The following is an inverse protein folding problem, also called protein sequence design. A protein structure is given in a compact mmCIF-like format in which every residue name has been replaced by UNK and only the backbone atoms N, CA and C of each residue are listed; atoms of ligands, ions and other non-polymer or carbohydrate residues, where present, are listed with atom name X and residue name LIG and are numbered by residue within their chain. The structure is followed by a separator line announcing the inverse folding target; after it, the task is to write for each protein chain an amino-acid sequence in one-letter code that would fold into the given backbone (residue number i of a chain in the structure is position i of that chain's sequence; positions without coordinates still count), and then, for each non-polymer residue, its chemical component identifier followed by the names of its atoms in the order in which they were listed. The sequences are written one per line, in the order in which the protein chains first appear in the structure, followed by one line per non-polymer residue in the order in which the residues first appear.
data_IF_499317457786
#
_entry.id   IF_499317457786
#
_cell.length_a   1.000
_cell.length_b   1.000
_cell.length_c   1.000
_cell.angle_alpha   90.00
_cell.angle_beta   90.00
_cell.angle_gamma   90.00
#
_symmetry.space_group_name_H-M   'P 1'
#
loop_
_entity.id
_entity.type
_entity.pdbx_description
1 polymer ?
#
# COMPACT_ATOMS: atom_id res chain seq x y z
N UNK A 1 -9.41 17.64 0.32
CA UNK A 1 -10.09 16.31 0.79
C UNK A 1 -9.62 16.05 1.73
N UNK A 2 -10.09 15.25 2.48
CA UNK A 2 -9.74 14.19 3.56
C UNK A 2 -9.01 13.44 3.56
N UNK A 3 -7.73 12.96 4.30
CA UNK A 3 -6.74 12.42 4.00
C UNK A 3 -5.93 11.64 5.48
N UNK A 4 -5.84 10.22 5.66
CA UNK A 4 -5.04 9.79 6.72
C UNK A 4 -4.17 9.89 6.89
N UNK A 5 -3.31 10.41 7.78
CA UNK A 5 -1.88 10.88 7.47
C UNK A 5 -1.46 10.55 9.03
N UNK A 6 -0.07 9.96 9.39
CA UNK A 6 0.80 9.83 9.94
C UNK A 6 1.50 10.77 10.11
N UNK A 7 1.88 11.18 11.62
CA UNK A 7 3.41 12.26 11.93
C UNK A 7 4.51 11.11 11.76
N UNK A 8 5.65 10.98 11.09
CA UNK A 8 7.31 10.14 11.48
C UNK A 8 7.86 10.65 12.72
N UNK A 9 7.68 11.32 12.84
CA UNK A 9 8.17 11.95 14.31
C UNK A 9 7.55 11.34 15.81
N UNK A 10 6.29 11.27 15.40
CA UNK A 10 5.47 11.02 16.71
C UNK A 10 4.81 9.61 16.80
N UNK A 11 4.57 9.03 15.58
CA UNK A 11 3.12 7.85 15.08
C UNK A 11 1.90 8.52 15.27
N UNK A 12 1.70 9.50 15.81
CA UNK A 12 0.53 10.20 15.89
C UNK A 12 -0.12 9.77 14.37
N UNK A 13 -1.62 9.76 14.21
CA UNK A 13 -2.43 9.37 12.99
C UNK A 13 -3.30 10.89 13.26
N UNK A 14 -3.52 11.67 11.99
CA UNK A 14 -4.87 12.50 12.41
C UNK A 14 -5.78 12.61 10.72
N UNK A 15 -6.36 12.74 11.06
CA UNK A 15 -7.58 13.12 9.60
C UNK A 15 -7.57 14.94 9.22
N UNK A 16 -6.97 14.74 7.81
CA UNK A 16 -5.97 16.18 7.30
C UNK A 16 -7.12 16.36 6.08
N UNK A 17 -7.23 18.04 5.98
CA UNK A 17 -7.58 18.50 5.20
C UNK A 17 -6.79 18.60 4.08
N UNK A 18 -6.36 18.45 2.97
CA UNK A 18 -5.24 18.55 2.07
C UNK A 18 -5.94 18.90 0.91
N UNK A 19 -5.22 19.64 0.04
CA UNK A 19 -5.52 20.12 -1.46
C UNK A 19 -6.03 18.59 -1.86
N UNK A 20 -7.06 19.21 -3.23
CA UNK A 20 -6.99 17.48 -3.93
C UNK A 20 -6.40 17.86 -5.45
N UNK A 21 -5.73 16.68 -5.35
CA UNK A 21 -4.86 16.29 -6.61
C UNK A 21 -5.26 16.84 -7.87
N UNK A 22 -4.67 16.94 -8.68
CA UNK A 22 -5.09 17.26 -10.38
C UNK A 22 -4.81 15.81 -11.06
N UNK A 23 -5.36 15.29 -11.86
CA UNK A 23 -5.32 14.32 -13.01
C UNK A 23 -4.17 14.41 -13.53
N UNK A 24 -3.20 13.48 -13.83
CA UNK A 24 -2.11 13.71 -14.59
C UNK A 24 -2.03 12.93 -16.30
N UNK A 25 -1.58 13.23 -17.14
CA UNK A 25 -1.43 12.07 -18.44
C UNK A 25 -0.74 11.00 -17.77
N UNK A 26 -1.86 9.41 -18.28
CA UNK A 26 -1.96 7.94 -18.30
C UNK A 26 -1.89 7.79 -16.62
N UNK A 27 -2.52 8.67 -16.02
CA UNK A 27 -2.84 8.59 -15.18
C UNK A 27 -4.56 8.59 -14.71
N UNK A 28 -5.48 8.14 -13.41
CA UNK A 28 -6.79 8.30 -13.29
C UNK A 28 -6.93 9.22 -11.84
N UNK A 29 -7.99 9.82 -11.97
CA UNK A 29 -8.40 10.48 -10.38
C UNK A 29 -9.54 9.57 -9.96
N UNK A 30 -9.11 8.65 -9.04
CA UNK A 30 -10.19 8.15 -8.34
C UNK A 30 -10.75 8.63 -6.74
N UNK A 31 -12.27 8.58 -6.97
CA UNK A 31 -13.13 8.81 -5.57
C UNK A 31 -13.27 7.52 -4.64
N UNK A 32 -12.81 7.62 -3.90
CA UNK A 32 -12.19 5.85 -2.66
C UNK A 32 -13.56 6.10 -2.50
N UNK A 33 -14.28 4.55 -2.79
CA UNK A 33 -15.39 4.11 -1.81
C UNK A 33 -14.98 3.44 -1.23
N UNK A 34 -13.83 2.42 -1.20
CA UNK A 34 -13.72 1.45 0.16
C UNK A 34 -11.81 1.49 0.13
N UNK A 35 -11.04 1.56 1.21
CA UNK A 35 -10.00 1.32 1.46
C UNK A 35 -9.63 0.34 2.36
N UNK A 36 -8.55 -0.49 1.66
CA UNK A 36 -8.10 -1.40 2.74
C UNK A 36 -7.16 -1.16 3.97
N UNK A 37 -7.39 -1.14 5.21
CA UNK A 37 -6.61 -1.69 6.33
C UNK A 37 -5.77 -2.66 6.64
N UNK A 38 -4.97 -2.70 6.40
CA UNK A 38 -3.96 -4.03 6.73
C UNK A 38 -3.22 -4.08 7.81
N UNK A 39 -3.58 -4.42 8.97
CA UNK A 39 -3.02 -4.52 10.60
C UNK A 39 -1.90 -4.73 10.71
N UNK A 40 -1.01 -5.83 9.98
CA UNK A 40 0.10 -5.74 10.40
C UNK A 40 1.27 -4.88 9.29
N UNK A 41 1.01 -4.43 8.29
CA UNK A 41 2.07 -3.07 7.77
C UNK A 41 2.09 -2.39 8.64
N UNK A 42 0.39 -1.68 8.66
CA UNK A 42 0.27 -0.41 9.00
C UNK A 42 0.77 -0.56 10.78
N UNK A 43 0.02 -1.26 11.18
CA UNK A 43 0.56 -1.57 12.46
C UNK A 43 2.45 -1.00 12.87
N UNK A 44 3.48 -2.19 11.73
CA UNK A 44 4.47 -1.67 11.69
C UNK A 44 5.32 0.05 11.48
N UNK A 45 4.32 0.39 10.99
CA UNK A 45 4.84 1.53 9.98
C UNK A 45 4.87 2.52 11.32
N UNK A 46 3.49 2.52 11.96
CA UNK A 46 3.05 3.07 13.17
C UNK A 46 4.16 2.88 14.14
N UNK A 47 4.09 1.79 14.59
CA UNK A 47 5.42 1.34 15.70
C UNK A 47 6.75 1.19 15.73
N UNK A 48 7.18 1.64 14.17
CA UNK A 48 8.74 2.25 13.55
C UNK A 48 8.53 3.44 14.21
N UNK A 49 7.52 4.32 13.66
CA UNK A 49 7.38 5.98 13.56
C UNK A 49 7.53 6.48 15.07
N UNK A 50 7.02 5.74 16.40
CA UNK A 50 7.05 5.64 17.41
C UNK A 50 8.06 5.40 18.37
N UNK A 51 9.56 4.64 17.46
CA UNK A 51 10.32 4.37 18.01
C UNK A 51 11.66 5.75 17.87
N UNK A 52 12.36 6.01 19.34
CA UNK A 52 13.07 6.74 19.37
C UNK A 52 13.99 7.02 18.24
N UNK A 53 14.98 8.15 17.83
CA UNK A 53 15.42 8.25 16.91
C UNK A 53 16.77 7.13 16.91
N UNK A 54 17.16 6.35 18.05
CA UNK A 54 18.36 5.62 18.02
C UNK A 54 18.02 4.36 18.02
N UNK A 55 16.41 4.12 18.37
CA UNK A 55 15.55 3.10 18.03
C UNK A 55 15.52 2.61 16.60
N UNK A 56 15.16 4.26 16.20
CA UNK A 56 14.94 3.89 14.27
C UNK A 56 16.08 3.32 13.40
N UNK A 57 17.58 3.81 14.07
CA UNK A 57 18.60 3.69 13.82
C UNK A 57 18.74 2.32 13.76
N UNK A 58 18.38 2.10 14.61
CA UNK A 58 19.31 0.46 14.77
C UNK A 58 18.22 -0.54 13.94
N UNK A 59 16.89 -0.56 13.74
CA UNK A 59 15.99 -0.61 12.92
C UNK A 59 15.89 -0.47 11.67
N UNK A 60 16.46 0.03 10.91
CA UNK A 60 17.00 0.63 9.51
C UNK A 60 17.94 0.76 9.39
N UNK A 61 19.50 0.35 9.32
CA UNK A 61 20.81 0.28 9.36
C UNK A 61 21.28 0.75 7.69
N UNK A 62 20.20 0.53 7.13
CA UNK A 62 20.55 0.88 5.53
C UNK A 62 20.50 2.44 5.79
N UNK A 63 19.15 3.04 6.59
CA UNK A 63 19.09 4.42 6.33
C UNK A 63 20.58 5.48 7.28
N UNK A 64 20.33 4.63 8.22
CA UNK A 64 21.64 5.37 8.48
C UNK A 64 23.19 5.38 7.68
N UNK A 65 23.20 4.33 7.26
CA UNK A 65 24.37 4.49 5.93
C UNK A 65 24.16 5.54 4.85
N UNK A 66 22.88 5.67 4.54
CA UNK A 66 22.59 6.88 3.90
C UNK A 66 22.87 8.25 4.75
N UNK A 67 22.62 8.34 5.97
CA UNK A 67 22.84 9.38 6.53
C UNK A 67 23.93 10.00 6.40
N UNK A 68 24.89 9.09 6.62
CA UNK A 68 26.49 9.57 6.72
C UNK A 68 26.96 9.46 5.34
N UNK A 69 26.94 8.79 4.81
CA UNK A 69 26.83 9.28 3.07
C UNK A 69 26.98 10.24 2.80
N UNK A 70 25.51 10.87 2.74
CA UNK A 70 25.04 12.30 2.89
C UNK A 70 26.24 13.39 3.41
N UNK A 71 26.24 13.07 4.57
CA UNK A 71 26.77 13.97 5.57
C UNK A 71 28.43 14.50 4.82
N UNK A 72 29.14 13.41 4.05
CA UNK A 72 30.15 13.11 3.84
C UNK A 72 30.41 13.79 2.77
N UNK A 73 28.85 14.23 1.88
CA UNK A 73 28.79 14.29 0.65
C UNK A 73 28.42 15.90 0.69
N UNK A 74 27.47 16.64 1.41
CA UNK A 74 26.79 17.71 1.87
C UNK A 74 26.99 18.49 2.86
N UNK A 75 27.83 17.96 4.32
CA UNK A 75 27.98 18.31 5.46
C UNK A 75 27.00 18.13 6.68
N UNK A 76 27.26 18.81 7.29
CA UNK A 76 26.61 18.37 8.64
C UNK A 76 25.16 19.15 8.26
N UNK A 77 25.35 20.30 8.45
CA UNK A 77 24.06 21.39 8.33
C UNK A 77 22.97 21.18 7.11
N UNK A 78 23.51 20.65 6.09
CA UNK A 78 22.42 19.94 4.77
C UNK A 78 21.70 18.38 5.11
N UNK A 79 23.02 18.22 5.97
CA UNK A 79 22.55 16.90 5.89
C UNK A 79 21.21 16.30 7.21
N UNK A 80 21.41 17.47 8.31
CA UNK A 80 20.69 17.67 9.78
C UNK A 80 19.45 18.25 9.37
N UNK A 81 19.20 18.96 8.29
CA UNK A 81 18.12 20.22 7.41
C UNK A 81 16.90 18.83 6.81
N UNK A 82 17.49 17.85 6.28
CA UNK A 82 17.01 16.87 5.09
C UNK A 82 16.71 16.01 6.16
N UNK A 83 17.40 15.49 7.00
CA UNK A 83 16.53 14.76 7.48
C UNK A 83 15.36 14.88 9.01
N UNK A 84 15.54 16.43 9.50
CA UNK A 84 14.67 17.17 9.93
C UNK A 84 13.35 17.22 9.18
N UNK A 85 13.47 17.56 7.95
CA UNK A 85 12.49 17.71 7.01
C UNK A 85 11.77 16.37 6.74
N UNK A 86 12.59 15.41 6.69
CA UNK A 86 12.18 14.14 6.27
C UNK A 86 11.41 13.29 7.41
N UNK A 87 11.42 13.73 8.70
CA UNK A 87 10.60 13.44 9.48
C UNK A 87 9.41 14.36 10.06
N UNK A 88 9.21 15.67 10.14
CA UNK A 88 8.70 16.34 9.61
C UNK A 88 7.13 16.28 8.70
N UNK A 89 7.77 15.52 7.29
CA UNK A 89 6.74 15.25 6.31
C UNK A 89 5.76 14.23 6.87
N UNK A 90 4.85 14.90 6.97
CA UNK A 90 3.52 13.65 6.89
C UNK A 90 3.44 13.14 5.94
N UNK A 91 3.54 11.20 6.59
CA UNK A 91 2.86 9.86 5.56
C UNK A 91 1.74 9.76 5.78
N UNK A 92 1.11 9.71 4.39
CA UNK A 92 -0.07 9.40 3.83
C UNK A 92 -0.16 7.37 4.20
N UNK A 93 -0.92 6.95 4.71
CA UNK A 93 -1.39 5.38 5.31
C UNK A 93 -2.23 4.99 3.99
N UNK A 94 -2.12 3.22 3.80
CA UNK A 94 -3.34 2.92 2.56
C UNK A 94 -2.03 2.63 1.68
N UNK A 95 -2.52 1.54 0.89
CA UNK A 95 -1.99 1.03 -0.34
C UNK A 95 -2.90 0.18 -1.54
N UNK A 96 -3.98 0.02 -0.64
CA UNK A 96 -4.86 -1.07 -1.48
C UNK A 96 -6.02 -0.28 -1.11
N UNK A 97 -7.09 -0.23 -2.29
CA UNK A 97 -8.37 0.68 -2.18
C UNK A 97 -9.22 0.47 -3.44
N UNK A 98 -10.36 0.91 -3.48
CA UNK A 98 -11.46 0.83 -4.94
C UNK A 98 -12.18 1.96 -4.74
N UNK A 99 -12.49 2.32 -5.86
CA UNK A 99 -13.59 3.56 -6.01
C UNK A 99 -14.39 3.81 -7.60
N UNK A 100 -14.32 5.19 -7.96
CA UNK A 100 -15.02 5.68 -8.97
C UNK A 100 -14.02 5.95 -9.69
N UNK A 101 -13.82 6.47 -11.00
CA UNK A 101 -13.14 7.61 -11.77
C UNK A 101 -13.77 8.52 -12.01
N UNK A 102 -13.09 9.77 -11.65
CA UNK A 102 -14.13 10.97 -11.36
C UNK A 102 -13.28 11.73 -12.65
N UNK A 103 -12.13 11.24 -13.09
CA UNK A 103 -11.38 12.00 -14.42
C UNK A 103 -10.12 10.86 -15.08
N UNK A 104 -9.84 10.73 -15.82
CA UNK A 104 -9.25 10.07 -17.19
C UNK A 104 -8.04 10.98 -17.48
N UNK A 105 -6.79 10.79 -17.51
CA UNK A 105 -6.04 11.39 -17.99
C UNK A 105 -5.37 11.06 -19.53
N UNK A 106 -4.94 12.20 -20.40
CA UNK A 106 -4.53 12.11 -21.57
C UNK A 106 -3.90 10.54 -21.27
N UNK A 107 -4.45 10.18 -22.76
CA UNK A 107 -3.67 8.61 -23.13
C UNK A 107 -4.16 7.53 -22.88
N UNK A 108 -5.07 7.30 -21.77
CA UNK A 108 -6.18 6.11 -20.96
C UNK A 108 -7.66 6.62 -21.87
N UNK A 109 -7.99 7.28 -22.17
CA UNK A 109 -9.39 7.62 -22.87
C UNK A 109 -9.80 6.17 -23.49
N UNK A 110 -9.05 5.18 -24.63
CA UNK A 110 -9.77 4.13 -24.97
C UNK A 110 -9.84 2.55 -23.86
N UNK A 111 -9.17 2.90 -22.67
CA UNK A 111 -9.26 1.81 -21.79
C UNK A 111 -10.12 2.40 -20.69
N UNK A 112 -10.00 4.15 -20.15
CA UNK A 112 -10.95 3.80 -18.88
C UNK A 112 -12.17 5.01 -18.84
N UNK A 113 -13.11 4.92 -18.32
CA UNK A 113 -14.29 6.15 -18.30
C UNK A 113 -14.73 6.47 -17.32
N UNK A 114 -15.15 7.70 -16.93
CA UNK A 114 -15.52 8.15 -15.59
C UNK A 114 -16.70 7.97 -15.70
N UNK A 115 -17.02 7.89 -14.19
CA UNK A 115 -17.91 6.46 -13.61
C UNK A 115 -17.50 5.30 -13.41
N UNK A 116 -16.23 4.71 -14.49
CA UNK A 116 -15.92 3.41 -14.09
C UNK A 116 -15.35 2.52 -12.83
N UNK A 117 -15.54 1.87 -12.40
CA UNK A 117 -14.80 1.54 -11.15
C UNK A 117 -13.75 0.20 -11.20
N UNK A 118 -12.33 0.76 -10.10
CA UNK A 118 -11.06 0.47 -10.46
C UNK A 118 -10.88 0.36 -9.01
N UNK A 119 -10.49 -1.09 -8.71
CA UNK A 119 -9.19 -0.99 -8.22
C UNK A 119 -7.95 -0.53 -7.53
N UNK A 120 -7.36 0.32 -6.56
CA UNK A 120 -6.12 0.69 -7.12
C UNK A 120 -5.26 0.43 -6.31
N UNK A 121 -3.46 0.56 -6.19
CA UNK A 121 -2.47 -0.25 -5.73
C UNK A 121 -1.83 0.73 -5.36
N UNK A 122 -0.70 1.12 -4.35
CA UNK A 122 0.55 1.03 -4.69
C UNK A 122 0.36 2.03 -2.85
N UNK A 123 1.57 1.73 -2.09
CA UNK A 123 1.29 2.73 -1.52
C UNK A 123 2.41 4.40 -1.38
N UNK A 124 1.54 5.07 -1.00
CA UNK A 124 1.67 6.71 -1.41
C UNK A 124 0.88 7.11 -2.78
N UNK A 125 0.04 6.39 -3.27
CA UNK A 125 -0.87 6.41 -4.09
C UNK A 125 -1.93 5.69 -3.72
N UNK A 126 -2.34 4.71 -3.56
CA UNK A 126 -3.65 4.46 -3.16
C UNK A 126 -4.11 4.23 -1.75
N UNK A 127 -3.95 5.23 -0.80
CA UNK A 127 -4.13 6.11 -0.07
C UNK A 127 -5.49 6.14 1.22
N UNK A 128 -5.53 5.76 1.85
CA UNK A 128 -6.73 6.67 2.76
C UNK A 128 -7.28 7.85 2.68
N UNK A 129 -7.94 8.41 1.79
CA UNK A 129 -7.88 9.56 0.99
C UNK A 129 -9.49 9.47 0.31
N UNK A 130 -10.02 10.51 0.14
CA UNK A 130 -10.99 10.89 -1.06
C UNK A 130 -11.20 10.96 -2.18
N UNK A 131 -9.74 11.54 -2.06
CA UNK A 131 -9.24 10.78 -3.99
C UNK A 131 -7.79 10.88 -3.67
N UNK A 132 -7.44 9.66 -4.85
CA UNK A 132 -6.71 8.82 -5.30
C UNK A 132 -5.98 9.60 -6.80
N UNK A 133 -5.05 10.04 -7.05
CA UNK A 133 -4.34 10.08 -8.52
C UNK A 133 -3.27 8.68 -8.85
N UNK A 134 -3.83 7.72 -9.72
CA UNK A 134 -3.25 6.32 -9.93
C UNK A 134 -2.97 6.11 -11.02
N UNK A 135 -1.49 6.06 -11.35
CA UNK A 135 -0.85 5.90 -12.40
C UNK A 135 -1.21 4.65 -13.04
N UNK A 136 -1.94 4.09 -14.55
CA UNK A 136 -2.39 3.02 -15.29
C UNK A 136 -1.94 1.55 -14.96
N UNK A 137 -0.62 1.69 -14.47
CA UNK A 137 -0.04 0.16 -14.17
C UNK A 137 -0.59 -0.16 -12.49
N UNK A 138 -1.66 0.82 -12.19
CA UNK A 138 -1.41 0.34 -10.40
C UNK A 138 -2.99 0.52 -10.65
N UNK A 139 -4.08 0.54 -11.54
CA UNK A 139 -5.35 0.60 -11.68
C UNK A 139 -5.83 -0.67 -12.31
N UNK A 140 -7.10 -1.29 -12.02
CA UNK A 140 -7.32 -2.60 -12.44
C UNK A 140 -8.78 -1.70 -12.76
N UNK A 141 -9.95 -2.52 -13.71
CA UNK A 141 -11.37 -2.33 -13.46
C UNK A 141 -11.92 -3.34 -13.09
N UNK A 142 -13.04 -3.36 -11.95
CA UNK A 142 -13.76 -4.23 -11.05
C UNK A 142 -14.94 -4.81 -12.04
N UNK A 143 -15.02 -6.39 -11.85
CA UNK A 143 -16.23 -7.00 -12.84
C UNK A 143 -17.38 -6.52 -11.86
N UNK A 144 -18.32 -6.63 -12.97
CA UNK A 144 -19.87 -6.41 -12.32
C UNK A 144 -19.77 -7.99 -11.43
N UNK A 145 -20.56 -7.31 -10.20
CA UNK A 145 -21.31 -8.51 -9.49
C UNK A 145 -19.69 -8.43 -7.67
N UNK A 146 -18.61 -7.69 -8.32
CA UNK A 146 -17.63 -7.70 -7.03
C UNK A 146 -18.02 -6.23 -6.58
N UNK A 147 -18.10 -6.64 -4.86
CA UNK A 147 -18.27 -5.25 -4.53
C UNK A 147 -17.26 -4.19 -4.24
N UNK A 148 -17.20 -2.68 -3.63
CA UNK A 148 -16.09 -1.97 -3.63
C UNK A 148 -15.19 -2.35 -2.39
N UNK A 149 -16.19 -3.14 -1.74
CA UNK A 149 -15.10 -3.44 -0.32
C UNK A 149 -14.17 -4.54 -0.68
N UNK A 150 -14.68 -5.79 -2.01
CA UNK A 150 -14.33 -6.88 -1.92
C UNK A 150 -13.05 -6.34 -2.79
N UNK A 151 -13.53 -5.39 -3.87
CA UNK A 151 -12.40 -4.78 -4.67
C UNK A 151 -10.80 -4.07 -4.17
N UNK A 152 -11.54 -3.48 -2.83
CA UNK A 152 -10.49 -2.81 -1.86
C UNK A 152 -9.24 -4.09 -1.14
N UNK A 153 -9.23 -5.17 -1.38
CA UNK A 153 -8.44 -6.19 -1.34
C UNK A 153 -7.32 -6.66 -2.46
N UNK A 154 -7.97 -5.97 -3.45
CA UNK A 154 -7.01 -6.47 -5.11
C UNK A 154 -5.53 -6.51 -4.91
N UNK A 155 -5.04 -5.13 -3.65
CA UNK A 155 -3.55 -5.38 -4.12
C UNK A 155 -3.07 -6.55 -2.99
N UNK A 156 -3.85 -6.73 -2.46
CA UNK A 156 -2.97 -8.15 -1.25
C UNK A 156 -3.41 -9.08 -1.78
N UNK A 157 -4.52 -9.12 -2.66
CA UNK A 157 -4.50 -10.44 -3.19
C UNK A 157 -3.89 -10.56 -4.29
N UNK A 158 -3.04 -9.64 -5.10
CA UNK A 158 -2.36 -9.18 -5.84
C UNK A 158 -1.16 -10.15 -5.46
N UNK A 159 -0.53 -9.88 -4.43
CA UNK A 159 0.84 -10.49 -3.40
C UNK A 159 0.29 -11.43 -2.95
N UNK A 160 -0.28 -11.84 -2.19
CA UNK A 160 -0.98 -13.70 -2.17
C UNK A 160 -0.78 -14.08 -3.30
N UNK A 161 -1.83 -13.73 -5.06
CA UNK A 161 -1.45 -14.55 -5.87
C UNK A 161 0.07 -14.62 -6.39
N UNK A 162 0.79 -13.92 -6.09
CA UNK A 162 2.24 -14.19 -7.21
C UNK A 162 3.08 -14.85 -5.97
N UNK A 163 2.52 -15.23 -4.46
CA UNK A 163 3.61 -15.81 -3.28
C UNK A 163 2.88 -17.44 -4.21
N UNK A 164 2.00 -17.44 -4.05
CA UNK A 164 1.34 -18.96 -5.11
C UNK A 164 1.88 -19.48 -6.41
N UNK A 165 1.86 -18.54 -7.27
CA UNK A 165 2.83 -18.32 -8.50
C UNK A 165 4.32 -19.24 -8.41
N UNK A 166 5.08 -18.44 -7.49
CA UNK A 166 5.89 -18.23 -7.11
C UNK A 166 6.23 -20.13 -6.69
N UNK A 167 5.45 -20.30 -6.13
CA UNK A 167 5.62 -21.84 -4.97
C UNK A 167 5.63 -23.02 -6.14
N UNK A 168 4.81 -22.57 -7.48
CA UNK A 168 4.69 -23.91 -8.56
C UNK A 168 4.43 -25.16 -8.21
N UNK A 169 3.12 -24.51 -7.42
CA UNK A 169 2.30 -25.60 -6.76
C UNK A 169 1.81 -26.45 -7.69
N UNK A 170 1.70 -27.70 -7.37
CA UNK A 170 0.61 -28.88 -8.96
C UNK A 170 -0.62 -29.47 -7.76
N UNK A 171 -1.33 -29.81 -8.47
CA UNK A 171 -2.84 -30.08 -8.60
C UNK A 171 -2.31 -30.94 -7.16
N UNK A 172 -3.28 -31.47 -6.25
CA UNK A 172 -3.21 -32.70 -5.02
C UNK A 172 -2.01 -32.47 -4.11
N UNK A 173 -1.34 -31.27 -4.20
CA UNK A 173 0.15 -31.30 -3.41
C UNK A 173 -0.52 -30.54 -2.05
N UNK A 174 0.59 -30.95 -1.42
CA UNK A 174 0.35 -30.73 0.45
C UNK A 174 1.17 -29.55 0.79
N UNK A 175 0.46 -28.46 1.21
CA UNK A 175 1.51 -27.02 1.09
C UNK A 175 1.23 -25.94 2.59
N UNK A 176 2.11 -25.76 2.76
CA UNK A 176 2.01 -25.45 4.70
C UNK A 176 1.98 -23.82 4.39
N UNK A 177 0.87 -23.18 4.98
CA UNK A 177 1.34 -21.66 4.95
C UNK A 177 1.13 -21.14 6.77
N UNK A 178 2.25 -20.40 6.44
CA UNK A 178 3.20 -20.03 7.69
C UNK A 178 2.60 -18.94 8.02
N UNK A 179 2.05 -18.43 9.16
CA UNK A 179 1.06 -16.94 9.17
C UNK A 179 -0.28 -17.33 8.73
N UNK A 180 -1.00 -17.11 9.32
CA UNK A 180 -2.71 -17.07 8.59
C UNK A 180 -3.10 -15.46 9.31
N UNK A 181 -2.75 -14.69 8.82
CA UNK A 181 -2.66 -12.94 8.85
C UNK A 181 -3.39 -13.30 7.52
N UNK A 182 -3.60 -11.59 7.11
CA UNK A 182 -4.60 -11.54 6.12
C UNK A 182 -4.30 -11.81 4.03
N UNK A 183 -2.76 -12.00 4.04
CA UNK A 183 -2.31 -12.61 3.35
C UNK A 183 -1.89 -13.91 3.11
N UNK A 184 -2.01 -14.04 4.41
CA UNK A 184 -1.77 -15.89 4.64
C UNK A 184 -3.11 -16.82 4.37
N UNK A 185 -4.32 -15.89 4.42
CA UNK A 185 -5.37 -16.43 4.51
C UNK A 185 -5.79 -16.20 3.07
N UNK A 186 -5.62 -15.39 2.24
CA UNK A 186 -6.00 -15.42 0.91
C UNK A 186 -4.93 -16.11 -0.16
N UNK A 187 -3.93 -16.32 0.56
CA UNK A 187 -3.51 -17.52 -0.44
C UNK A 187 -3.56 -18.93 0.08
N UNK A 188 -3.53 -19.42 1.51
CA UNK A 188 -4.45 -20.69 1.19
C UNK A 188 -5.76 -20.54 0.27
N UNK A 189 -6.25 -19.77 0.39
CA UNK A 189 -7.30 -20.02 -0.27
C UNK A 189 -7.30 -19.94 -1.59
N UNK A 190 -6.17 -19.23 -2.28
CA UNK A 190 -5.71 -19.65 -4.07
C UNK A 190 -5.20 -20.65 -4.16
N UNK A 191 -4.68 -21.39 -2.91
CA UNK A 191 -4.06 -22.74 -3.19
C UNK A 191 -4.82 -23.95 -3.00
N UNK A 192 -6.15 -23.91 -2.02
CA UNK A 192 -7.53 -24.72 -2.41
C UNK A 192 -8.29 -24.60 -3.69
N UNK A 193 -8.38 -23.37 -3.97
CA UNK A 193 -8.68 -23.19 -5.25
C UNK A 193 -8.03 -24.04 -6.53
N UNK A 194 -6.50 -23.86 -6.12
CA UNK A 194 -5.66 -24.77 -7.56
C UNK A 194 -5.75 -26.43 -6.83
N UNK A 195 -6.43 -26.81 -6.17
CA UNK A 195 -6.64 -28.18 -5.61
C UNK A 195 -5.15 -29.03 -5.02
N UNK A 196 -4.85 -27.74 -4.10
CA UNK A 196 -3.81 -28.41 -3.32
C UNK A 196 -4.73 -28.90 -1.76
N UNK A 197 -3.91 -29.61 -0.95
CA UNK A 197 -4.13 -29.26 0.30
C UNK A 197 -3.53 -28.40 1.41
N UNK A 198 -3.97 -27.44 2.51
CA UNK A 198 -3.61 -26.81 2.72
C UNK A 198 -3.91 -26.76 3.69
N UNK A 199 -2.68 -26.16 4.73
CA UNK A 199 -2.27 -26.73 6.25
C UNK A 199 -1.72 -25.15 6.61
N UNK A 200 -2.74 -24.71 7.29
CA UNK A 200 -2.38 -23.07 7.86
C UNK A 200 -1.82 -23.59 9.45
N UNK A 201 -0.82 -22.42 9.92
CA UNK A 201 0.33 -22.58 10.95
C UNK A 201 0.11 -21.02 11.60
N UNK A 202 -0.44 -20.84 12.98
CA UNK A 202 -0.21 -19.31 13.38
C UNK A 202 0.31 -19.52 14.51
N UNK A 203 0.87 -18.80 15.69
CA UNK A 203 0.74 -18.48 17.06
C UNK A 203 -0.07 -18.81 17.74
N UNK A 204 -1.25 -18.15 17.40
CA UNK A 204 -2.92 -17.84 17.88
C UNK A 204 -3.85 -18.90 17.47
#
# INVERSE_FOLDING_TARGET
MKQVIQSRKSGKLALKEVPAPAVKAGHLLVETRASLISAGTERMVIDFAKKSLAGKAKARPDLVKKVIDKLKSDGLKATYETVMARLDAPLPLGYSAAGVIKAVGAGLEGEYRVGGRVAIAGAGIANHAELNVVPRNLAASVPDGVSDEEAAFGTVGAVAMHAVRNAEVRLGEIVAVLGCGLVGQMAARLLTLSGCRVICLDYN
#
